data_IF_804615672046
#
_entry.id   IF_804615672046
#
_cell.length_a   1.000
_cell.length_b   1.000
_cell.length_c   1.000
_cell.angle_alpha   90.00
_cell.angle_beta   90.00
_cell.angle_gamma   90.00
#
_symmetry.space_group_name_H-M   'P 1'
#
loop_
_entity.id
_entity.type
_entity.pdbx_description
1 polymer ?
#
# COMPACT_ATOMS: atom_id res chain seq x y z
N UNK A 1 -11.48 -22.00 13.16
CA UNK A 1 -11.02 -21.13 13.99
C UNK A 1 -9.48 -21.24 13.68
N UNK A 2 -8.58 -21.19 13.15
CA UNK A 2 -7.02 -21.03 13.31
C UNK A 2 -6.70 -19.44 13.20
N UNK A 3 -6.58 -19.64 15.65
CA UNK A 3 -5.65 -18.53 15.87
C UNK A 3 -4.75 -18.13 14.88
N UNK A 4 -4.30 -17.54 14.64
CA UNK A 4 -3.16 -16.61 14.18
C UNK A 4 -2.18 -16.77 15.41
N UNK A 5 -1.48 -17.71 15.30
CA UNK A 5 -0.04 -17.82 16.00
C UNK A 5 1.06 -17.38 14.43
N UNK A 6 0.92 -16.07 14.87
CA UNK A 6 2.08 -15.39 14.27
C UNK A 6 3.46 -15.63 14.83
N UNK A 7 4.06 -16.75 13.79
CA UNK A 7 5.24 -17.20 14.35
C UNK A 7 6.61 -15.86 14.42
N UNK A 8 7.25 -15.95 15.35
CA UNK A 8 8.67 -15.22 14.84
C UNK A 8 9.16 -15.41 13.66
N UNK A 9 9.01 -16.47 13.33
CA UNK A 9 10.03 -16.87 11.77
C UNK A 9 9.24 -15.98 10.76
N UNK A 10 7.63 -16.07 11.04
CA UNK A 10 6.74 -15.00 9.58
C UNK A 10 6.96 -13.73 9.89
N UNK A 11 7.28 -13.54 11.15
CA UNK A 11 7.40 -11.83 10.94
C UNK A 11 9.09 -11.51 10.57
N UNK A 12 9.92 -12.36 10.90
CA UNK A 12 11.52 -12.20 10.36
C UNK A 12 11.27 -12.18 8.95
N UNK A 13 10.58 -13.17 8.01
CA UNK A 13 11.12 -13.75 6.65
C UNK A 13 9.85 -12.48 5.97
N UNK A 14 8.47 -11.83 6.51
CA UNK A 14 7.75 -10.44 5.86
C UNK A 14 8.67 -9.46 6.26
N UNK A 15 9.74 -9.38 7.40
CA UNK A 15 10.82 -7.95 7.59
C UNK A 15 11.23 -7.96 6.53
N UNK A 16 12.28 -9.08 6.16
CA UNK A 16 13.28 -9.52 5.32
C UNK A 16 12.46 -9.02 3.65
N UNK A 17 11.31 -9.77 3.63
CA UNK A 17 10.84 -9.27 2.32
C UNK A 17 10.74 -8.09 2.23
N UNK A 18 9.91 -7.31 3.17
CA UNK A 18 9.25 -5.85 2.88
C UNK A 18 10.47 -4.98 2.82
N UNK A 19 11.73 -5.07 3.55
CA UNK A 19 12.30 -4.25 4.01
C UNK A 19 13.24 -3.41 2.31
N UNK A 20 12.88 -3.73 1.18
CA UNK A 20 13.45 -3.11 0.51
C UNK A 20 12.35 -2.05 -0.24
N UNK A 21 11.38 -2.53 -0.03
CA UNK A 21 10.39 -1.66 -0.32
C UNK A 21 9.79 -0.59 0.91
N UNK A 22 10.45 -0.88 2.00
CA UNK A 22 10.47 0.52 3.09
C UNK A 22 11.40 1.18 3.25
N UNK A 23 12.38 0.68 2.59
CA UNK A 23 13.30 1.90 2.24
C UNK A 23 12.59 2.74 1.06
N UNK A 24 12.12 2.12 0.06
CA UNK A 24 11.52 2.78 -0.82
C UNK A 24 10.21 3.77 -0.48
N UNK A 25 9.93 3.40 0.46
CA UNK A 25 8.69 3.93 0.75
C UNK A 25 9.25 5.73 1.71
N UNK A 26 10.05 4.99 2.64
CA UNK A 26 10.64 5.94 3.21
C UNK A 26 11.32 7.19 2.00
N UNK A 27 12.14 7.00 1.35
CA UNK A 27 12.61 7.86 0.20
C UNK A 27 11.49 8.77 -0.41
N UNK A 28 10.27 7.56 -0.77
CA UNK A 28 9.19 8.88 -1.76
C UNK A 28 8.30 9.26 -0.50
N UNK A 29 7.76 8.91 0.71
CA UNK A 29 7.34 9.54 1.36
C UNK A 29 7.94 10.82 2.13
N UNK A 30 9.21 10.97 2.38
CA UNK A 30 10.03 12.27 2.46
C UNK A 30 9.89 12.97 1.35
N UNK A 31 10.01 12.61 0.18
CA UNK A 31 9.80 13.03 -1.40
C UNK A 31 8.21 14.08 -1.53
N UNK A 32 7.52 13.07 -1.09
CA UNK A 32 5.89 13.71 -1.47
C UNK A 32 5.66 14.83 -0.04
N UNK A 33 6.52 14.44 1.05
CA UNK A 33 6.36 15.67 2.00
C UNK A 33 6.66 17.16 2.13
N UNK A 34 8.07 17.11 1.48
CA UNK A 34 8.60 17.86 0.49
C UNK A 34 7.73 19.04 0.17
N UNK A 35 6.71 18.13 -1.21
CA UNK A 35 6.15 18.50 -2.14
C UNK A 35 4.67 19.39 -1.48
N UNK A 36 4.10 18.49 -0.68
CA UNK A 36 2.81 19.52 -0.22
C UNK A 36 3.82 20.41 0.62
N UNK A 37 4.90 20.99 1.20
CA UNK A 37 5.33 21.64 2.15
C UNK A 37 5.21 22.94 1.07
N UNK A 38 5.98 22.46 -0.17
CA UNK A 38 5.80 23.17 -1.05
C UNK A 38 4.88 24.58 -1.85
N UNK A 39 3.41 23.57 -1.65
CA UNK A 39 2.29 24.06 -2.00
C UNK A 39 1.44 24.30 -0.84
N UNK A 40 2.32 24.65 0.67
CA UNK A 40 1.54 25.14 1.53
C UNK A 40 0.99 24.37 2.62
N UNK A 41 0.50 23.23 2.36
CA UNK A 41 0.15 22.01 3.08
C UNK A 41 1.31 21.78 4.29
N UNK A 42 0.47 21.56 5.25
CA UNK A 42 1.07 20.92 6.61
C UNK A 42 1.29 19.13 6.62
N UNK A 43 2.43 18.89 7.67
CA UNK A 43 2.64 17.58 7.73
C UNK A 43 0.58 16.57 7.96
N UNK A 44 0.08 17.32 8.84
CA UNK A 44 -1.45 16.81 8.79
C UNK A 44 -2.00 16.03 7.40
N UNK A 45 -2.01 17.28 6.41
CA UNK A 45 -2.49 16.72 5.07
C UNK A 45 -1.64 15.82 4.84
N UNK A 46 -0.09 15.95 4.43
CA UNK A 46 0.17 14.10 4.28
C UNK A 46 -0.12 13.25 4.89
N UNK A 47 -0.30 13.05 6.20
CA UNK A 47 -0.46 12.01 7.05
C UNK A 47 -2.09 11.58 6.66
N UNK A 48 -2.74 12.50 6.27
CA UNK A 48 -4.43 12.47 6.36
C UNK A 48 -4.20 11.43 4.78
N UNK A 49 -3.79 12.43 3.79
CA UNK A 49 -3.42 11.58 2.56
C UNK A 49 -3.00 10.37 2.25
N UNK A 50 -1.98 9.83 3.25
CA UNK A 50 -1.88 8.40 3.08
C UNK A 50 -2.43 7.84 3.80
N UNK A 51 -3.70 8.18 4.61
CA UNK A 51 -4.64 6.96 5.40
C UNK A 51 -5.80 7.27 4.06
N UNK A 52 -5.92 7.74 3.78
CA UNK A 52 -7.32 7.96 2.62
C UNK A 52 -7.15 7.14 1.17
N UNK A 53 -5.81 7.47 0.75
CA UNK A 53 -5.42 7.93 -0.64
C UNK A 53 -4.24 6.52 -0.16
N UNK A 54 -4.00 5.53 -0.05
CA UNK A 54 -3.25 4.60 0.07
C UNK A 54 -2.81 3.66 -1.62
N UNK A 55 -2.04 5.10 -2.22
CA UNK A 55 -1.55 4.94 -3.43
C UNK A 55 -0.79 6.19 -3.51
N UNK A 56 1.23 5.68 -3.60
CA UNK A 56 2.23 6.95 -3.80
C UNK A 56 1.72 7.94 -4.91
N UNK A 57 1.84 6.82 -6.28
CA UNK A 57 1.37 7.46 -7.47
C UNK A 57 -0.03 8.41 -7.74
N UNK A 58 -1.00 8.12 -6.94
CA UNK A 58 -2.39 8.98 -6.83
C UNK A 58 -2.30 10.17 -6.08
N UNK A 59 -1.35 9.91 -4.98
CA UNK A 59 -1.20 11.33 -4.10
C UNK A 59 0.09 12.25 -4.79
N UNK A 60 1.37 11.74 -5.17
CA UNK A 60 2.15 12.52 -6.38
C UNK A 60 1.48 13.41 -7.42
N UNK A 61 0.45 12.74 -8.17
CA UNK A 61 -0.41 12.83 -8.87
C UNK A 61 -1.45 13.95 -8.75
N UNK A 62 -1.95 13.92 -7.33
CA UNK A 62 -3.04 14.70 -6.95
C UNK A 62 -2.35 16.39 -6.74
N UNK A 63 -1.44 15.99 -6.11
CA UNK A 63 -0.48 17.89 -5.96
C UNK A 63 0.07 18.41 -6.79
N UNK A 64 0.26 17.77 -8.39
CA UNK A 64 0.72 18.03 -9.35
C UNK A 64 -0.42 18.72 -10.43
N UNK A 65 -2.00 18.21 -9.93
CA UNK A 65 -3.04 18.69 -10.63
C UNK A 65 -3.66 19.46 -9.83
N UNK A 66 -3.63 19.82 -8.06
CA UNK A 66 -4.02 20.75 -7.81
C UNK A 66 -3.44 22.20 -8.27
N UNK A 67 -2.33 22.49 -8.68
CA UNK A 67 -1.72 23.44 -9.38
C UNK A 67 -2.47 23.93 -10.64
N UNK A 68 -3.26 22.70 -11.58
CA UNK A 68 -3.59 23.08 -12.79
C UNK A 68 -5.16 23.88 -12.45
N UNK A 69 -5.52 23.85 -11.12
CA UNK A 69 -7.11 24.48 -11.46
C UNK A 69 -8.23 23.94 -11.68
N UNK A 70 -7.73 22.81 -12.42
CA UNK A 70 -9.20 22.19 -12.91
C UNK A 70 -9.36 20.67 -11.99
N UNK A 71 -10.56 20.92 -11.06
CA UNK A 71 -10.92 19.81 -10.23
C UNK A 71 -11.59 18.17 -11.09
N UNK A 72 -12.01 18.69 -12.81
CA UNK A 72 -12.51 17.61 -13.47
C UNK A 72 -11.41 17.12 -14.33
N UNK A 73 -10.55 17.25 -14.41
CA UNK A 73 -8.97 16.56 -14.95
C UNK A 73 -8.20 16.28 -13.94
N UNK A 74 -8.56 16.77 -12.95
CA UNK A 74 -7.70 15.88 -11.78
C UNK A 74 -8.42 14.46 -11.17
N UNK A 75 -9.89 14.78 -11.50
CA UNK A 75 -11.09 13.79 -11.01
C UNK A 75 -10.70 12.46 -12.16
N UNK A 76 -10.06 12.68 -13.07
CA UNK A 76 -10.43 12.46 -14.25
C UNK A 76 -8.84 11.22 -14.20
N UNK A 77 -8.08 12.44 -14.46
CA UNK A 77 -6.76 11.48 -14.16
C UNK A 77 -6.53 10.24 -12.83
N UNK A 78 -7.03 10.88 -11.56
CA UNK A 78 -6.61 10.23 -10.26
C UNK A 78 -7.29 8.83 -10.69
N UNK A 79 -8.85 8.58 -11.45
CA UNK A 79 -9.64 7.76 -11.41
C UNK A 79 -8.75 6.74 -12.69
N UNK A 80 -8.20 7.41 -13.77
CA UNK A 80 -7.68 6.14 -14.44
C UNK A 80 -6.31 6.01 -14.15
N UNK A 81 -5.23 6.76 -13.68
CA UNK A 81 -4.41 5.54 -12.55
C UNK A 81 -4.76 5.11 -11.48
N UNK A 82 -5.94 5.66 -10.79
CA UNK A 82 -6.38 4.17 -9.92
C UNK A 82 -6.94 2.93 -10.66
N UNK A 83 -7.46 3.09 -11.74
CA UNK A 83 -8.24 2.18 -12.37
C UNK A 83 -7.01 0.44 -12.39
N UNK A 84 -6.16 0.71 -12.25
CA UNK A 84 -5.23 -0.55 -12.18
C UNK A 84 -5.70 -1.50 -10.65
N UNK A 85 -5.62 -0.55 -9.31
CA UNK A 85 -5.97 -1.46 -8.43
C UNK A 85 -6.99 -2.22 -8.42
N UNK A 86 -8.22 -1.87 -9.54
CA UNK A 86 -9.23 -2.48 -9.54
C UNK A 86 -8.66 -4.07 -10.32
N UNK A 87 -8.26 -4.18 -11.10
CA UNK A 87 -7.46 -4.95 -11.84
C UNK A 87 -6.65 -6.07 -10.73
N UNK A 88 -5.67 -5.04 -10.14
CA UNK A 88 -4.74 -5.61 -8.80
C UNK A 88 -5.84 -6.74 -7.73
N UNK A 89 -6.97 -5.73 -7.92
CA UNK A 89 -7.99 -6.37 -6.45
C UNK A 89 -8.50 -7.78 -7.27
N UNK A 90 -8.80 -7.59 -8.55
CA UNK A 90 -9.38 -8.70 -9.39
C UNK A 90 -8.38 -10.28 -9.06
N UNK A 91 -7.40 -9.71 -9.72
CA UNK A 91 -6.25 -10.97 -10.02
C UNK A 91 -6.44 -11.53 -8.24
N UNK A 92 -6.34 -11.26 -7.26
CA UNK A 92 -6.01 -11.31 -5.76
C UNK A 92 -7.27 -12.41 -5.50
N UNK A 93 -8.54 -11.68 -6.10
CA UNK A 93 -9.89 -12.33 -5.38
C UNK A 93 -9.90 -14.05 -5.02
N UNK A 94 -9.15 -14.73 -5.73
CA UNK A 94 -8.89 -16.44 -5.27
C UNK A 94 -8.08 -16.40 -4.23
N UNK A 95 -6.87 -15.93 -4.53
CA UNK A 95 -5.96 -16.05 -2.96
C UNK A 95 -6.59 -15.18 -1.71
N UNK A 96 -7.11 -14.81 -1.66
CA UNK A 96 -7.69 -14.14 -0.41
C UNK A 96 -8.97 -14.49 0.06
N UNK A 97 -9.49 -15.15 -0.88
CA UNK A 97 -10.70 -15.80 -0.88
C UNK A 97 -10.71 -16.61 0.80
N UNK A 98 -10.01 -17.38 1.36
CA UNK A 98 -9.59 -18.18 2.74
C UNK A 98 -9.06 -17.16 3.69
N UNK A 99 -9.15 -15.50 3.58
CA UNK A 99 -8.95 -14.60 4.76
C UNK A 99 -9.34 -13.94 5.42
N UNK A 100 -11.28 -14.51 5.28
CA UNK A 100 -12.13 -14.10 5.99
C UNK A 100 -12.49 -12.60 6.02
N UNK A 101 -12.65 -11.92 6.75
CA UNK A 101 -12.85 -10.44 7.17
C UNK A 101 -11.66 -9.99 6.70
N UNK A 102 -10.71 -10.39 7.22
CA UNK A 102 -9.23 -9.30 6.61
C UNK A 102 -9.14 -9.23 5.07
N UNK A 103 -9.53 -9.95 4.39
CA UNK A 103 -9.63 -9.60 2.95
C UNK A 103 -10.29 -8.29 2.71
N UNK A 104 -11.12 -7.72 3.58
CA UNK A 104 -11.25 -6.08 3.21
C UNK A 104 -10.17 -5.43 3.70
N UNK A 105 -9.55 -5.09 4.71
CA UNK A 105 -7.85 -4.79 4.86
C UNK A 105 -6.94 -4.70 3.87
N UNK A 106 -6.91 -6.50 3.76
CA UNK A 106 -5.68 -6.22 2.19
C UNK A 106 -6.29 -5.71 1.10
N UNK A 107 -7.67 -5.91 0.46
CA UNK A 107 -7.74 -5.21 -0.47
C UNK A 107 -7.53 -3.51 -0.72
N UNK A 108 -7.91 -3.09 0.54
CA UNK A 108 -7.85 -1.83 1.01
C UNK A 108 -6.37 -1.25 0.96
N UNK A 109 -5.45 -2.06 1.86
CA UNK A 109 -4.07 -1.71 1.76
C UNK A 109 -3.02 -2.28 0.67
N UNK A 110 -3.91 -2.96 -0.53
CA UNK A 110 -3.36 -3.53 -1.95
C UNK A 110 -2.76 -2.12 -2.54
N UNK A 111 -1.22 -2.38 -2.82
CA UNK A 111 -0.33 -1.11 -3.45
C UNK A 111 0.28 -1.83 -4.40
N UNK A 112 0.51 -1.44 -5.32
CA UNK A 112 1.64 -1.92 -6.69
C UNK A 112 2.65 -3.09 -6.02
N UNK A 113 3.63 -2.22 -5.05
CA UNK A 113 4.57 -2.96 -4.49
C UNK A 113 4.44 -4.21 -3.80
N UNK A 114 3.27 -4.01 -2.91
CA UNK A 114 2.68 -5.04 -2.46
C UNK A 114 1.91 -6.25 -2.89
N UNK A 115 1.25 -5.83 -3.90
CA UNK A 115 0.60 -6.59 -5.36
C UNK A 115 2.08 -7.45 -5.75
N UNK A 116 3.02 -6.78 -6.44
CA UNK A 116 4.02 -7.46 -6.64
C UNK A 116 5.01 -8.24 -5.67
N UNK A 117 4.98 -7.89 -4.56
CA UNK A 117 5.14 -8.99 -3.61
C UNK A 117 4.52 -10.33 -3.52
N UNK A 118 3.14 -10.04 -3.40
CA UNK A 118 2.19 -11.43 -2.93
C UNK A 118 1.49 -11.68 -3.83
N UNK A 119 1.69 -11.39 -5.34
CA UNK A 119 1.41 -12.53 -6.88
C UNK A 119 2.69 -13.34 -7.11
N UNK A 120 3.78 -12.91 -6.55
CA UNK A 120 4.55 -14.20 -6.48
C UNK A 120 3.83 -14.88 -5.48
N UNK A 121 3.50 -16.70 -6.12
CA UNK A 121 3.19 -17.54 -5.30
C UNK A 121 4.44 -18.48 -3.97
N UNK A 122 5.50 -17.61 -3.66
CA UNK A 122 6.73 -18.21 -3.12
C UNK A 122 6.18 -17.50 -1.99
N UNK A 123 5.35 -18.39 -0.99
CA UNK A 123 5.77 -18.42 0.24
C UNK A 123 6.89 -18.88 0.74
N UNK A 124 7.76 -18.18 1.81
CA UNK A 124 9.17 -18.97 2.24
C UNK A 124 8.38 -20.34 3.28
N UNK A 125 9.03 -21.65 3.24
CA UNK A 125 8.61 -22.88 3.46
C UNK A 125 8.23 -22.41 4.78
N UNK A 126 7.49 -23.86 5.50
CA UNK A 126 7.10 -23.52 6.74
C UNK A 126 6.36 -22.04 7.35
N UNK A 127 6.06 -21.11 6.40
CA UNK A 127 5.34 -20.12 7.10
C UNK A 127 3.68 -19.99 6.65
N UNK A 128 2.96 -19.37 7.73
CA UNK A 128 1.23 -19.47 7.01
C UNK A 128 1.32 -18.50 6.18
N UNK A 129 0.66 -18.56 5.16
CA UNK A 129 0.73 -17.59 4.13
C UNK A 129 -0.16 -16.32 4.34
N UNK A 130 -1.55 -16.47 5.11
CA UNK A 130 -2.30 -15.81 5.56
C UNK A 130 -1.63 -15.08 6.47
N UNK A 131 -0.75 -15.48 7.69
CA UNK A 131 -0.31 -14.28 8.64
C UNK A 131 0.76 -13.81 8.02
N UNK A 132 1.75 -14.30 6.83
CA UNK A 132 2.74 -13.66 6.30
C UNK A 132 2.17 -12.31 5.36
N UNK A 133 0.90 -12.73 4.43
CA UNK A 133 0.24 -11.89 3.71
C UNK A 133 -0.05 -10.42 4.45
N UNK A 134 -0.66 -10.44 5.79
CA UNK A 134 -1.26 -9.73 6.58
C UNK A 134 0.07 -8.72 7.21
N UNK A 135 1.04 -9.65 7.16
CA UNK A 135 2.50 -8.74 7.91
C UNK A 135 3.30 -7.93 6.71
N UNK A 136 3.35 -8.31 5.86
CA UNK A 136 3.55 -7.37 4.99
C UNK A 136 2.98 -6.52 4.16
N UNK A 137 1.79 -6.58 4.49
CA UNK A 137 0.69 -5.17 4.37
C UNK A 137 0.85 -4.30 5.24
N UNK A 138 1.19 -5.01 6.84
CA UNK A 138 0.89 -3.76 7.40
C UNK A 138 2.91 -3.62 7.82
N UNK A 139 3.47 -4.03 7.59
CA UNK A 139 4.72 -3.36 7.40
C UNK A 139 5.26 -2.33 6.25
N UNK A 140 4.78 -2.64 5.12
CA UNK A 140 4.45 -2.05 3.98
C UNK A 140 3.73 -0.74 4.22
N UNK A 141 2.47 -0.71 4.88
CA UNK A 141 1.64 0.80 4.83
C UNK A 141 2.28 1.44 6.21
N UNK A 142 2.71 0.87 7.13
CA UNK A 142 3.75 1.90 8.53
C UNK A 142 4.66 2.51 7.79
N UNK A 143 5.57 2.03 6.94
CA UNK A 143 6.63 2.72 6.50
C UNK A 143 5.81 3.69 5.32
N UNK A 144 5.14 3.58 4.67
CA UNK A 144 4.30 4.35 3.47
C UNK A 144 4.03 5.75 4.68
N UNK A 145 3.60 5.59 5.86
CA UNK A 145 3.02 6.15 6.75
C UNK A 145 4.37 6.70 7.67
N UNK A 146 5.05 6.56 8.15
CA UNK A 146 6.21 7.48 8.17
C UNK A 146 6.68 8.40 7.62
#
# INVERSE_FOLDING_TARGET
MNELRITKTEIKEAFKTSFPIMVTFIVLGIGFGLLLQKHGFGPVWALASGIVIFSGTVQFISVALMSTGSVLMSALTALMVSARHIFFSISMIGRYRAEGKRKWYLYYALCDETYAMLSRDESPDGVNISGYRLLVTIFDQTSWLL
#
